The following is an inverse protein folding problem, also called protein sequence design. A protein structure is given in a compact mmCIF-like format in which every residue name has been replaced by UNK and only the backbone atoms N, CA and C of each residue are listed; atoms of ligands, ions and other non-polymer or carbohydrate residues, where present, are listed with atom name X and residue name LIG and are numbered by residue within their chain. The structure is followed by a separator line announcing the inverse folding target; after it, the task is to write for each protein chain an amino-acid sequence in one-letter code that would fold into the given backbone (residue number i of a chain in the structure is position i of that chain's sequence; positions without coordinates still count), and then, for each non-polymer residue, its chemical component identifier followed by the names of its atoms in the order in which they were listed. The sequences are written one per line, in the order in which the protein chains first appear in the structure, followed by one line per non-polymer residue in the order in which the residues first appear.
data_IF_438691750089
#
_entry.id   IF_438691750089
#
_cell.length_a   1.000
_cell.length_b   1.000
_cell.length_c   1.000
_cell.angle_alpha   90.00
_cell.angle_beta   90.00
_cell.angle_gamma   90.00
#
_symmetry.space_group_name_H-M   'P 1'
#
loop_
_entity.id
_entity.type
_entity.pdbx_description
1 polymer ?
#
# COMPACT_ATOMS: atom_id res chain seq x y z
N UNK A 1 8.23 -1.74 7.78
CA UNK A 1 8.21 -2.44 6.19
C UNK A 1 8.90 -1.95 5.01
N UNK A 2 9.60 -2.76 5.27
CA UNK A 2 11.04 -2.85 4.15
C UNK A 2 10.59 -2.91 2.94
N UNK A 3 10.56 -1.53 2.15
CA UNK A 3 10.30 -1.48 0.99
C UNK A 3 11.16 -2.47 0.24
N UNK A 4 12.14 -2.55 0.34
CA UNK A 4 13.04 -3.69 0.00
C UNK A 4 12.60 -5.08 -0.54
N UNK A 5 11.58 -5.67 0.02
CA UNK A 5 10.69 -7.01 -0.05
C UNK A 5 9.79 -7.17 -0.89
N UNK A 6 9.01 -6.00 -1.43
CA UNK A 6 7.68 -5.55 -2.15
C UNK A 6 8.48 -5.87 -3.39
N UNK A 7 9.37 -6.26 -3.97
CA UNK A 7 9.59 -6.91 -5.45
C UNK A 7 9.96 -5.60 -6.47
N UNK A 8 9.44 -4.07 -5.81
CA UNK A 8 9.26 -3.11 -6.88
C UNK A 8 10.59 -2.32 -7.21
N UNK A 9 11.58 -2.99 -6.31
CA UNK A 9 13.32 -2.20 -7.23
C UNK A 9 14.14 -3.90 -6.87
N UNK A 10 14.01 -4.19 -7.91
CA UNK A 10 15.32 -5.63 -8.65
C UNK A 10 15.99 -5.13 -10.05
N UNK A 11 16.56 -3.73 -9.70
CA UNK A 11 17.70 -2.53 -10.18
C UNK A 11 18.92 -2.92 -9.87
N UNK A 12 19.47 -3.17 -10.05
CA UNK A 12 20.93 -3.27 -9.95
C UNK A 12 21.17 -1.80 -9.32
N UNK A 13 22.21 -1.37 -8.72
CA UNK A 13 22.18 -0.55 -7.92
C UNK A 13 23.02 1.17 -9.01
N UNK A 14 23.45 0.20 -9.55
CA UNK A 14 24.20 1.39 -10.63
C UNK A 14 23.42 1.80 -11.86
N UNK A 15 22.38 0.82 -12.37
CA UNK A 15 21.35 0.62 -12.90
C UNK A 15 19.89 2.13 -12.47
N UNK A 16 19.69 1.90 -11.68
CA UNK A 16 18.74 2.61 -10.19
C UNK A 16 19.28 3.99 -10.45
N UNK A 17 21.27 4.17 -10.33
CA UNK A 17 21.22 5.50 -10.18
C UNK A 17 21.11 6.30 -11.41
N UNK A 18 21.17 5.69 -12.54
CA UNK A 18 21.18 6.15 -13.90
C UNK A 18 19.55 6.43 -14.20
N UNK A 19 19.05 5.72 -13.62
CA UNK A 19 17.38 6.25 -13.84
C UNK A 19 16.39 6.17 -12.71
N UNK A 20 16.95 7.25 -11.90
CA UNK A 20 16.24 7.18 -10.96
C UNK A 20 15.17 8.35 -11.02
N UNK A 21 15.75 9.49 -11.62
CA UNK A 21 14.24 10.51 -11.77
C UNK A 21 13.35 9.64 -12.95
N UNK A 22 13.53 8.51 -13.34
CA UNK A 22 12.26 7.87 -14.40
C UNK A 22 11.56 7.48 -13.24
N UNK A 23 12.35 6.77 -12.31
CA UNK A 23 11.83 5.58 -11.63
C UNK A 23 11.00 6.31 -10.29
N UNK A 24 11.77 7.14 -9.60
CA UNK A 24 10.91 8.43 -8.49
C UNK A 24 9.77 9.01 -9.43
N UNK A 25 9.70 9.41 -10.52
CA UNK A 25 8.99 9.96 -11.20
C UNK A 25 7.73 9.16 -11.35
N UNK A 26 7.99 7.78 -12.14
CA UNK A 26 6.93 6.74 -11.61
C UNK A 26 6.23 6.49 -10.52
N UNK A 27 6.95 6.71 -9.40
CA UNK A 27 6.36 6.40 -7.58
C UNK A 27 5.71 7.53 -7.48
N UNK A 28 6.03 8.55 -7.58
CA UNK A 28 5.18 9.54 -7.41
C UNK A 28 4.11 10.23 -7.88
N UNK A 29 4.10 9.22 -9.17
CA UNK A 29 2.53 9.13 -10.44
C UNK A 29 1.41 8.09 -9.64
N UNK A 30 2.17 7.17 -8.69
CA UNK A 30 1.31 5.92 -8.28
C UNK A 30 1.36 5.79 -6.47
N UNK A 31 1.56 6.82 -6.27
CA UNK A 31 1.84 7.02 -4.86
C UNK A 31 0.37 7.51 -3.77
N UNK A 32 -0.48 6.86 -4.57
CA UNK A 32 -1.80 6.89 -3.84
C UNK A 32 -1.73 5.92 -2.31
N UNK A 33 -0.85 4.84 -1.98
CA UNK A 33 -0.78 4.42 -1.09
C UNK A 33 -0.23 5.36 -0.44
N UNK A 34 0.80 6.25 -0.12
CA UNK A 34 1.13 6.35 0.68
C UNK A 34 0.14 7.97 1.45
N UNK A 35 -1.42 8.07 0.77
CA UNK A 35 -2.08 9.07 1.33
C UNK A 35 -2.29 9.34 2.85
N UNK A 36 -2.09 10.49 3.38
CA UNK A 36 -1.86 10.64 5.21
C UNK A 36 -2.73 9.90 5.84
N UNK A 37 -3.86 9.16 5.39
CA UNK A 37 -5.15 8.03 5.97
C UNK A 37 -4.38 7.10 6.09
N UNK A 38 -3.68 6.30 4.91
CA UNK A 38 -2.93 5.02 4.89
C UNK A 38 -1.69 5.19 6.23
N UNK A 39 -1.40 6.20 6.13
CA UNK A 39 -0.04 6.54 6.57
C UNK A 39 -0.69 6.31 8.28
N UNK A 40 -1.45 7.18 8.63
CA UNK A 40 -2.43 6.97 9.85
C UNK A 40 -2.64 5.85 10.58
N UNK A 41 -3.07 4.92 9.65
CA UNK A 41 -3.60 3.40 9.70
C UNK A 41 -2.55 2.77 9.96
N UNK A 42 -1.52 2.46 9.10
CA UNK A 42 -0.36 2.43 9.60
C UNK A 42 0.70 2.17 10.88
N UNK A 43 0.41 3.60 11.37
CA UNK A 43 0.75 4.25 12.37
C UNK A 43 0.41 3.65 13.87
N UNK A 44 -1.34 3.45 13.63
CA UNK A 44 -1.66 3.28 14.57
C UNK A 44 -1.51 1.31 14.92
N UNK A 45 -1.13 0.63 13.97
CA UNK A 45 -0.66 -0.64 13.90
C UNK A 45 0.93 -0.74 14.36
N UNK A 46 1.85 0.33 14.48
CA UNK A 46 2.98 0.13 14.66
C UNK A 46 3.48 -0.41 16.29
N UNK A 47 4.27 -1.18 16.01
CA UNK A 47 5.18 -2.01 17.11
C UNK A 47 5.59 -0.92 18.34
N UNK A 48 5.83 0.58 17.85
CA UNK A 48 6.73 1.76 18.68
C UNK A 48 5.31 2.35 19.43
N UNK A 49 5.25 2.69 20.64
CA UNK A 49 3.99 3.54 21.39
C UNK A 49 4.27 4.62 20.95
N UNK A 50 5.43 5.24 20.99
CA UNK A 50 5.16 6.82 20.09
C UNK A 50 4.53 7.07 18.91
N UNK A 51 4.90 6.18 17.88
CA UNK A 51 4.26 5.99 16.67
C UNK A 51 2.93 5.94 16.71
N UNK A 52 2.17 5.15 17.74
CA UNK A 52 0.98 5.01 17.50
C UNK A 52 0.19 6.16 18.70
N UNK A 53 0.91 6.69 19.71
CA UNK A 53 0.12 8.29 20.24
C UNK A 53 0.39 9.23 19.21
N UNK A 54 1.28 9.62 18.42
CA UNK A 54 1.22 10.62 17.48
C UNK A 54 -0.16 10.53 16.41
N UNK A 55 -0.51 8.73 16.14
CA UNK A 55 -1.55 8.74 15.08
C UNK A 55 -2.62 9.56 15.85
N UNK A 56 -2.89 8.64 17.08
CA UNK A 56 -3.91 9.14 17.62
C UNK A 56 -4.12 10.57 18.23
N UNK A 57 -3.20 11.02 18.45
CA UNK A 57 -3.08 12.20 18.64
C UNK A 57 -3.62 13.55 17.64
N UNK A 58 -3.17 12.80 16.06
CA UNK A 58 -3.50 13.41 14.95
C UNK A 58 -5.12 13.03 14.61
N UNK A 59 -5.80 11.93 14.94
CA UNK A 59 -6.86 11.58 14.68
C UNK A 59 -7.86 12.50 15.46
N UNK A 60 -7.47 12.52 16.62
CA UNK A 60 -8.37 13.59 17.64
C UNK A 60 -8.51 14.81 16.94
N UNK A 61 -7.31 15.56 16.90
CA UNK A 61 -7.23 16.76 16.40
C UNK A 61 -8.16 16.90 15.01
N UNK A 62 -7.56 16.23 13.91
CA UNK A 62 -8.63 15.86 12.68
C UNK A 62 -9.96 15.80 12.62
N UNK A 63 -10.79 15.21 13.91
CA UNK A 63 -11.96 14.87 13.92
C UNK A 63 -12.62 16.69 14.80
N UNK A 64 -12.34 17.26 15.59
CA UNK A 64 -12.09 18.33 16.28
C UNK A 64 -12.23 19.53 15.12
N UNK A 65 -11.03 19.45 14.51
CA UNK A 65 -10.76 20.40 13.51
C UNK A 65 -12.05 20.11 12.18
N UNK A 66 -13.15 19.48 12.09
CA UNK A 66 -13.78 18.96 11.22
C UNK A 66 -15.80 19.45 11.28
N UNK A 67 -15.47 20.86 12.24
CA UNK A 67 -16.54 21.98 11.90
C UNK A 67 -16.63 22.43 10.62
N UNK A 68 -17.83 22.19 10.20
CA UNK A 68 -18.83 22.73 9.41
C UNK A 68 -18.60 22.54 7.82
N UNK A 69 -19.21 22.27 6.84
CA UNK A 69 -18.85 22.41 5.02
C UNK A 69 -17.34 22.34 4.13
N UNK A 70 -16.96 20.60 4.69
CA UNK A 70 -15.47 20.59 3.99
C UNK A 70 -16.05 20.24 2.21
N UNK A 71 -15.47 20.97 1.43
CA UNK A 71 -15.21 20.03 -0.29
C UNK A 71 -14.51 18.78 0.11
N UNK A 72 -14.95 18.46 -1.31
CA UNK A 72 -14.83 17.22 -1.44
C UNK A 72 -13.28 16.92 -1.37
N UNK A 73 -12.74 16.29 -0.75
CA UNK A 73 -11.27 15.87 -0.74
C UNK A 73 -10.42 15.47 -2.20
N UNK A 74 -9.20 16.14 -2.79
CA UNK A 74 -8.86 15.96 -4.09
C UNK A 74 -8.00 14.77 -3.73
N UNK A 75 -8.30 13.57 -4.79
CA UNK A 75 -7.43 12.60 -4.47
C UNK A 75 -6.73 12.84 -5.63
N UNK A 76 -4.85 13.81 -5.13
CA UNK A 76 -4.08 13.45 -5.73
C UNK A 76 -2.82 12.78 -5.09
N UNK A 77 -2.34 11.86 -5.51
CA UNK A 77 -0.98 11.81 -5.43
C UNK A 77 0.23 12.97 -4.33
N UNK A 78 0.50 11.95 -2.93
CA UNK A 78 1.31 12.88 -2.17
C UNK A 78 2.59 13.28 -3.02
N UNK A 79 2.98 14.11 -2.36
CA UNK A 79 4.74 14.11 -2.54
C UNK A 79 5.60 13.44 -1.70
N UNK A 80 6.47 12.87 -2.41
CA UNK A 80 7.10 11.71 -1.74
C UNK A 80 8.49 12.25 -1.41
N UNK A 81 9.15 12.03 -0.05
CA UNK A 81 10.02 12.36 0.23
C UNK A 81 10.87 11.10 0.56
N UNK A 82 11.98 11.15 -0.94
CA UNK A 82 12.82 9.91 -0.98
C UNK A 82 13.77 9.94 0.20
N UNK A 83 14.23 10.64 0.71
CA UNK A 83 15.39 10.96 1.75
C UNK A 83 14.86 10.39 3.00
N UNK A 84 13.89 10.07 3.20
CA UNK A 84 12.73 9.43 4.42
C UNK A 84 13.55 8.70 5.36
N UNK A 85 13.80 8.34 6.13
CA UNK A 85 14.67 7.42 6.63
C UNK A 85 13.37 6.46 7.36
N UNK A 86 12.22 6.67 7.63
CA UNK A 86 11.25 6.32 8.57
C UNK A 86 10.04 6.67 7.85
N UNK A 87 8.86 5.89 7.23
CA UNK A 87 7.63 5.99 6.41
C UNK A 87 6.94 7.25 7.16
N UNK A 88 7.43 7.54 8.70
CA UNK A 88 6.31 8.45 9.08
C UNK A 88 7.18 9.80 8.57
N UNK A 89 8.28 9.99 7.84
CA UNK A 89 8.56 11.11 7.31
C UNK A 89 8.39 10.95 5.74
N UNK A 90 8.12 10.46 5.49
CA UNK A 90 7.62 9.92 3.79
C UNK A 90 6.70 10.59 3.14
N UNK A 91 6.09 11.49 3.76
CA UNK A 91 5.59 12.55 3.20
C UNK A 91 5.55 14.00 4.33
N UNK A 92 5.42 15.31 3.49
CA UNK A 92 5.53 16.39 3.98
C UNK A 92 4.13 16.31 4.59
N UNK A 93 4.00 16.54 5.89
CA UNK A 93 2.97 16.45 6.87
C UNK A 93 2.32 18.00 6.95
N UNK A 94 3.48 18.56 6.75
CA UNK A 94 2.86 20.51 6.97
C UNK A 94 2.48 21.08 5.38
N UNK A 95 2.32 20.33 4.24
CA UNK A 95 2.07 20.69 2.86
C UNK A 95 -0.02 19.54 2.74
N UNK A 96 -0.01 18.72 3.50
CA UNK A 96 -1.08 17.65 3.10
C UNK A 96 -2.39 18.37 4.70
N UNK A 97 -3.56 18.34 4.36
CA UNK A 97 -4.51 18.04 5.49
C UNK A 97 -4.75 16.94 5.66
N UNK A 98 -4.37 16.90 6.96
CA UNK A 98 -4.88 15.36 7.43
C UNK A 98 -6.13 15.25 7.78
N UNK A 99 -6.84 14.52 7.74
CA UNK A 99 -8.22 13.94 8.00
C UNK A 99 -8.53 12.71 8.59
N UNK A 100 -9.19 12.55 9.39
CA UNK A 100 -9.58 11.14 9.79
C UNK A 100 -9.95 10.17 8.98
N UNK A 101 -9.04 8.89 8.78
CA UNK A 101 -9.24 7.43 7.57
C UNK A 101 -10.93 7.61 7.75
N UNK A 102 -11.68 7.34 6.88
CA UNK A 102 -12.85 7.07 6.57
C UNK A 102 -13.37 5.65 7.59
N UNK A 103 -12.58 4.77 7.32
CA UNK A 103 -12.55 3.37 7.85
C UNK A 103 -12.27 3.48 9.44
N UNK A 104 -12.12 4.49 9.97
CA UNK A 104 -11.87 5.09 11.05
C UNK A 104 -13.63 5.82 12.41
N UNK A 105 -14.46 6.53 11.06
CA UNK A 105 -15.00 6.56 11.39
C UNK A 105 -16.16 6.59 12.47
N UNK A 106 -16.18 4.99 12.54
CA UNK A 106 -17.53 4.29 13.35
C UNK A 106 -16.88 3.85 14.75
N UNK A 107 -15.52 4.56 15.01
CA UNK A 107 -14.79 4.66 16.14
C UNK A 107 -14.86 5.80 16.99
N UNK A 108 -15.43 5.62 18.38
CA UNK A 108 -15.34 6.75 19.24
C UNK A 108 -13.75 7.50 19.43
N UNK A 109 -13.90 8.65 19.53
CA UNK A 109 -12.89 9.52 20.13
C UNK A 109 -12.33 9.54 21.16
N UNK A 110 -12.99 9.05 22.13
CA UNK A 110 -12.81 8.49 23.46
C UNK A 110 -11.75 7.46 23.63
N UNK A 111 -11.84 6.23 22.74
CA UNK A 111 -10.73 5.00 22.00
C UNK A 111 -9.29 5.82 21.68
N UNK A 112 -9.14 6.88 20.98
CA UNK A 112 -7.78 7.19 20.76
C UNK A 112 -7.30 8.21 21.87
N UNK A 113 -8.46 8.62 22.79
CA UNK A 113 -7.62 9.63 23.55
C UNK A 113 -6.87 8.38 24.92
N UNK A 114 -7.11 6.90 24.73
CA UNK A 114 -6.92 6.44 26.15
C UNK A 114 -5.29 5.49 25.36
N UNK A 115 -5.32 5.08 24.20
CA UNK A 115 -4.02 5.53 23.54
C UNK A 115 -3.13 6.30 23.52
N UNK A 116 -3.41 7.56 24.03
CA UNK A 116 -2.28 8.70 24.16
C UNK A 116 -2.35 8.88 25.90
N UNK A 117 -3.51 8.16 26.71
CA UNK A 117 -3.34 7.99 27.83
C UNK A 117 -2.37 6.98 28.51
N UNK A 118 -2.75 6.04 28.27
CA UNK A 118 -2.66 4.59 28.52
C UNK A 118 -1.23 4.11 27.74
N UNK A 119 -0.54 4.33 26.61
CA UNK A 119 0.16 4.06 25.41
C UNK A 119 -0.05 2.50 25.56
N UNK A 120 -1.34 1.82 25.72
CA UNK A 120 -1.33 0.26 25.23
C UNK A 120 -1.82 -0.04 23.99
N UNK A 121 -1.39 -0.78 23.56
CA UNK A 121 -1.93 -1.03 22.12
C UNK A 121 -3.26 -1.63 22.22
N UNK A 122 -4.68 -0.76 21.64
CA UNK A 122 -6.09 -0.98 21.99
C UNK A 122 -5.68 -2.86 21.24
N UNK A 123 -6.31 -3.80 21.59
CA UNK A 123 -7.12 -5.08 20.48
C UNK A 123 -7.66 -4.46 19.80
N UNK A 124 -8.03 -3.94 19.01
CA UNK A 124 -9.01 -3.53 17.80
C UNK A 124 -8.38 -4.35 16.84
N UNK A 125 -9.39 -5.02 16.12
CA UNK A 125 -8.94 -5.51 14.72
C UNK A 125 -9.95 -4.43 13.84
N UNK A 126 -9.15 -3.55 12.97
CA UNK A 126 -9.41 -2.94 11.67
C UNK A 126 -9.56 -4.22 10.64
N UNK A 127 -10.69 -4.27 9.98
CA UNK A 127 -10.42 -5.00 8.62
C UNK A 127 -9.08 -5.17 8.06
N UNK A 128 -8.82 -7.05 8.47
CA UNK A 128 -7.80 -7.50 8.29
C UNK A 128 -7.61 -7.20 6.41
N UNK A 129 -6.59 -6.01 5.81
CA UNK A 129 -6.27 -5.72 4.52
C UNK A 129 -5.44 -7.04 4.02
N UNK A 130 -5.93 -7.92 2.71
CA UNK A 130 -5.40 -9.42 2.48
C UNK A 130 -4.00 -8.56 1.46
N UNK A 131 -2.77 -7.95 2.62
CA UNK A 131 -1.83 -7.32 1.98
C UNK A 131 -1.20 -7.83 1.53
N UNK A 132 -1.07 -9.60 1.74
CA UNK A 132 0.18 -10.71 1.33
C UNK A 132 -1.24 -11.92 0.45
N UNK A 133 -2.56 -11.63 0.00
CA UNK A 133 -3.13 -12.52 -0.60
C UNK A 133 -2.41 -12.78 -1.75
N UNK A 134 -2.61 -14.81 -2.21
CA UNK A 134 -1.83 -15.01 -3.43
C UNK A 134 -2.02 -14.45 -4.65
N UNK A 135 -3.56 -14.37 -5.03
CA UNK A 135 -3.52 -13.30 -5.98
C UNK A 135 -2.62 -12.26 -6.41
N UNK A 136 -2.48 -11.37 -5.00
CA UNK A 136 -1.48 -10.04 -4.97
C UNK A 136 -0.13 -10.43 -5.49
N UNK A 137 0.39 -11.47 -5.48
CA UNK A 137 1.47 -12.15 -5.84
C UNK A 137 1.76 -12.59 -7.22
N UNK A 138 0.83 -13.53 -7.17
CA UNK A 138 0.44 -13.71 -8.78
C UNK A 138 -0.03 -12.68 -10.41
N UNK A 139 -0.82 -11.76 -9.56
CA UNK A 139 -0.38 -10.71 -10.39
C UNK A 139 0.75 -9.83 -10.70
N UNK A 140 1.56 -9.64 -9.85
CA UNK A 140 2.96 -9.10 -9.54
C UNK A 140 3.64 -10.00 -10.71
N UNK A 141 3.88 -11.15 -10.17
CA UNK A 141 4.65 -12.42 -10.89
C UNK A 141 4.16 -12.27 -12.54
N UNK A 142 3.10 -11.77 -12.93
CA UNK A 142 2.78 -11.87 -14.23
C UNK A 142 3.03 -10.85 -14.92
N UNK A 143 2.73 -9.56 -14.48
CA UNK A 143 3.23 -8.45 -14.86
C UNK A 143 4.96 -8.41 -14.96
N UNK A 144 5.78 -8.65 -14.47
CA UNK A 144 6.83 -9.14 -14.70
C UNK A 144 7.44 -9.94 -16.10
N UNK A 145 6.78 -10.79 -16.11
CA UNK A 145 6.63 -12.02 -16.65
C UNK A 145 6.49 -11.28 -17.90
N UNK A 146 5.52 -10.42 -18.51
CA UNK A 146 4.88 -9.99 -19.76
C UNK A 146 5.76 -8.86 -19.84
N UNK A 147 6.36 -8.05 -18.82
CA UNK A 147 7.15 -7.35 -18.97
C UNK A 147 8.59 -7.83 -19.49
N UNK A 148 9.45 -8.58 -19.44
CA UNK A 148 10.24 -9.63 -19.44
C UNK A 148 9.82 -10.17 -21.00
N UNK A 149 8.93 -10.56 -21.83
CA UNK A 149 8.37 -11.32 -22.48
C UNK A 149 8.12 -10.30 -23.82
N UNK A 150 7.36 -8.89 -23.67
CA UNK A 150 6.71 -7.85 -24.90
C UNK A 150 7.40 -6.76 -24.27
N UNK A 151 7.39 -5.71 -25.25
CA UNK A 151 7.76 -4.78 -25.45
C UNK A 151 6.15 -3.33 -25.76
N UNK A 152 6.00 -2.77 -24.96
CA UNK A 152 5.24 -1.67 -25.17
C UNK A 152 3.33 -1.93 -24.53
N UNK A 153 3.16 -1.10 -23.94
CA UNK A 153 1.99 -1.50 -23.15
C UNK A 153 0.33 -1.60 -23.70
N UNK A 154 0.38 -2.10 -25.29
CA UNK A 154 -0.98 -2.76 -25.73
C UNK A 154 -0.19 -4.16 -25.45
N UNK A 155 0.92 -4.25 -26.04
CA UNK A 155 1.71 -5.96 -26.12
C UNK A 155 1.37 -6.38 -24.71
N UNK A 156 1.86 -6.11 -23.63
CA UNK A 156 1.68 -6.46 -22.11
C UNK A 156 0.78 -6.64 -21.83
N UNK A 157 -0.56 -5.56 -22.27
CA UNK A 157 -2.22 -5.62 -21.58
C UNK A 157 -2.47 -6.98 -21.92
N UNK A 158 -2.29 -7.29 -23.86
CA UNK A 158 -2.93 -8.32 -23.98
C UNK A 158 -2.53 -9.66 -23.71
N UNK A 159 -0.79 -9.83 -23.38
CA UNK A 159 -0.47 -11.14 -22.88
C UNK A 159 -1.01 -11.58 -21.57
N UNK A 160 -1.11 -10.34 -20.47
CA UNK A 160 -1.72 -10.55 -19.50
C UNK A 160 -3.19 -10.90 -19.94
N UNK A 161 -4.21 -10.59 -20.44
CA UNK A 161 -5.47 -10.64 -20.93
C UNK A 161 -5.79 -12.06 -21.38
N UNK A 162 -4.50 -12.85 -21.99
CA UNK A 162 -4.54 -13.79 -22.78
C UNK A 162 -4.19 -15.14 -21.90
N UNK A 163 -3.20 -14.65 -20.99
CA UNK A 163 -2.31 -15.69 -20.04
C UNK A 163 -3.99 -15.44 -18.68
N UNK A 164 -4.33 -14.63 -18.28
CA UNK A 164 -5.99 -14.85 -17.31
C UNK A 164 -6.86 -15.51 -18.75
N UNK A 165 -7.02 -15.43 -19.50
CA UNK A 165 -7.71 -15.90 -20.06
C UNK A 165 -7.73 -17.82 -20.78
N UNK A 166 -6.48 -18.11 -20.48
CA UNK A 166 -5.77 -19.52 -20.62
C UNK A 166 -5.82 -20.02 -19.42
N UNK A 167 -5.83 -19.48 -18.52
CA UNK A 167 -5.40 -20.05 -17.24
C UNK A 167 -7.11 -20.62 -16.33
N UNK A 168 -8.50 -19.29 -16.81
CA UNK A 168 -9.46 -19.45 -16.88
C UNK A 168 -10.17 -20.96 -17.49
N UNK A 169 -9.82 -21.48 -18.32
CA UNK A 169 -9.92 -22.88 -18.93
C UNK A 169 -9.15 -23.85 -17.77
N UNK A 170 -8.22 -23.47 -17.11
CA UNK A 170 -7.32 -24.81 -16.57
C UNK A 170 -8.46 -25.08 -15.36
N UNK A 171 -8.34 -26.21 -14.91
CA UNK A 171 -9.03 -26.87 -13.84
C UNK A 171 -8.50 -26.24 -12.53
N UNK A 172 -9.65 -25.93 -11.93
CA UNK A 172 -9.41 -25.49 -10.23
C UNK A 172 -9.20 -26.72 -9.16
N UNK A 173 -8.17 -26.68 -8.23
CA UNK A 173 -7.72 -27.34 -7.53
C UNK A 173 -7.59 -26.88 -6.35
N UNK A 174 -8.00 -27.76 -5.24
CA UNK A 174 -8.42 -27.67 -3.85
C UNK A 174 -7.07 -27.57 -3.06
N UNK A 175 -5.98 -28.72 -3.94
CA UNK A 175 -5.08 -28.65 -3.10
C UNK A 175 -4.05 -28.96 -4.59
N UNK A 176 -2.42 -28.82 -4.08
CA UNK A 176 -1.61 -29.18 -5.12
C UNK A 176 -0.87 -30.29 -5.55
N UNK A 177 -1.31 -31.32 -5.02
CA UNK A 177 -1.34 -32.91 -5.38
C UNK A 177 -2.32 -33.34 -5.91
N UNK A 178 -3.48 -32.76 -6.33
CA UNK A 178 -4.00 -33.11 -7.28
C UNK A 178 -3.63 -32.62 -8.55
N UNK A 179 -2.84 -31.97 -8.65
CA UNK A 179 -1.75 -31.47 -9.96
C UNK A 179 -1.23 -32.77 -10.83
N UNK A 180 -1.91 -33.37 -11.76
CA UNK A 180 -1.21 -34.42 -12.27
C UNK A 180 -0.50 -33.89 -13.32
N UNK A 181 0.81 -33.48 -13.56
CA UNK A 181 1.35 -33.51 -15.02
C UNK A 181 1.08 -34.52 -15.96
N UNK A 182 0.66 -33.72 -17.38
CA UNK A 182 0.78 -34.76 -18.53
C UNK A 182 1.70 -35.42 -18.59
N UNK A 183 1.26 -36.76 -18.85
CA UNK A 183 2.27 -37.93 -19.34
C UNK A 183 3.29 -36.79 -20.62
N UNK A 184 5.15 -37.25 -20.02
CA UNK A 184 5.64 -37.08 -21.24
C UNK A 184 6.14 -37.85 -22.24
N UNK A 185 5.70 -37.34 -23.04
CA UNK A 185 5.84 -38.12 -24.58
C UNK A 185 7.44 -38.38 -25.09
#
# INVERSE_FOLDING_TARGET
MELSKCGILFLDPGIYFKTKDVVDGAICRNSFLAHPENILLCMLKDERPHTRELAARRIIKSRESSSNVKPVRPFLPPKLNFEASDYTEMIDRSSITITSPPILRDISTAVFSSIVRDKKSPEWDFVHFPCHAQAVKWCGKLVTEASAKVYGFQNRDGFIRSTFFSRSFMPEFEHKADFKPLPAD
#
